data_IF_678373699468
#
_entry.id   IF_678373699468
#
_cell.length_a   1.000
_cell.length_b   1.000
_cell.length_c   1.000
_cell.angle_alpha   90.00
_cell.angle_beta   90.00
_cell.angle_gamma   90.00
#
_symmetry.space_group_name_H-M   'P 1'
#
loop_
_entity.id
_entity.type
_entity.pdbx_description
1 polymer ?
#
# COMPACT_ATOMS: atom_id res chain seq x y z
N UNK A 1 14.01 12.82 -12.88
CA UNK A 1 13.45 11.33 -13.34
C UNK A 1 13.81 10.05 -12.29
N UNK A 2 15.66 9.60 -12.79
CA UNK A 2 15.68 8.28 -12.22
C UNK A 2 15.43 8.07 -10.53
N UNK A 3 15.13 8.87 -9.84
CA UNK A 3 15.27 8.70 -8.27
C UNK A 3 13.34 7.99 -8.26
N UNK A 4 12.77 9.11 -8.73
CA UNK A 4 11.30 8.63 -8.73
C UNK A 4 10.53 7.48 -9.71
N UNK A 5 11.42 6.36 -10.75
CA UNK A 5 11.45 5.59 -11.01
C UNK A 5 11.80 4.60 -10.34
N UNK A 6 12.83 4.66 -9.92
CA UNK A 6 13.50 3.97 -8.61
C UNK A 6 12.09 3.30 -7.59
N UNK A 7 12.13 4.35 -7.10
CA UNK A 7 10.64 4.75 -6.28
C UNK A 7 9.81 3.60 -6.36
N UNK A 8 9.03 4.04 -7.92
CA UNK A 8 8.05 3.39 -8.19
C UNK A 8 8.28 1.98 -8.89
N UNK A 9 9.55 1.65 -9.20
CA UNK A 9 9.50 0.77 -9.31
C UNK A 9 9.70 -0.51 -7.90
N UNK A 10 10.31 0.13 -6.82
CA UNK A 10 9.76 -0.56 -5.13
C UNK A 10 8.27 -0.31 -4.98
N UNK A 11 8.11 0.44 -5.34
CA UNK A 11 7.04 0.14 -4.90
C UNK A 11 5.35 -0.60 -5.44
N UNK A 12 5.79 -0.52 -7.07
CA UNK A 12 5.33 -1.81 -7.63
C UNK A 12 5.77 -3.21 -6.70
N UNK A 13 7.19 -3.47 -6.95
CA UNK A 13 7.58 -4.78 -6.08
C UNK A 13 6.97 -5.23 -5.11
N UNK A 14 7.25 -4.13 -4.02
CA UNK A 14 6.67 -4.39 -3.03
C UNK A 14 5.46 -4.83 -2.74
N UNK A 15 4.12 -3.42 -3.15
CA UNK A 15 2.94 -3.73 -3.73
C UNK A 15 2.28 -5.19 -4.14
N UNK A 16 3.03 -5.31 -5.23
CA UNK A 16 2.34 -6.45 -5.89
C UNK A 16 3.14 -7.97 -5.15
N UNK A 17 3.90 -8.01 -4.49
CA UNK A 17 4.31 -9.21 -3.67
C UNK A 17 3.02 -8.95 -1.92
N UNK A 18 3.20 -8.01 -1.55
CA UNK A 18 2.41 -7.75 -0.49
C UNK A 18 0.69 -8.18 -0.80
N UNK A 19 0.26 -7.71 -2.33
CA UNK A 19 -0.67 -7.97 -2.55
C UNK A 19 -1.18 -9.37 -2.61
N UNK A 20 -0.04 -10.66 -2.79
CA UNK A 20 0.02 -11.92 -2.51
C UNK A 20 -0.40 -12.26 -1.23
N UNK A 21 0.51 -12.34 -0.56
CA UNK A 21 0.21 -12.32 1.13
C UNK A 21 -0.71 -12.19 1.95
N UNK A 22 -1.34 -10.81 1.15
CA UNK A 22 -2.67 -9.86 1.74
C UNK A 22 -4.23 -11.57 1.44
N UNK A 23 -4.17 -10.66 0.05
CA UNK A 23 -4.98 -12.11 -0.50
C UNK A 23 -4.98 -12.98 0.16
N UNK A 24 -3.81 -13.57 0.27
CA UNK A 24 -3.76 -15.85 0.71
C UNK A 24 -3.97 -15.57 1.87
N UNK A 25 -3.70 -14.26 3.16
CA UNK A 25 -4.17 -13.90 4.31
C UNK A 25 -5.80 -14.25 4.74
N UNK A 26 -6.53 -13.14 3.80
CA UNK A 26 -7.61 -12.62 3.55
C UNK A 26 -8.36 -13.88 3.75
N UNK A 27 -8.03 -14.46 2.51
CA UNK A 27 -9.09 -15.99 1.95
C UNK A 27 -8.83 -16.87 3.16
N UNK A 28 -7.52 -17.33 3.41
CA UNK A 28 -7.04 -18.19 5.13
C UNK A 28 -7.96 -17.61 5.99
N UNK A 29 -8.50 -16.57 6.25
CA UNK A 29 -8.65 -15.87 7.63
C UNK A 29 -10.46 -15.54 7.42
N UNK A 30 -11.00 -15.73 6.02
CA UNK A 30 -12.38 -15.99 5.95
C UNK A 30 -12.35 -13.99 5.87
N UNK A 31 -11.77 -13.07 5.48
CA UNK A 31 -11.77 -11.81 5.68
C UNK A 31 -12.08 -11.25 4.20
N UNK A 32 -13.58 -11.63 3.72
CA UNK A 32 -14.43 -11.20 3.01
C UNK A 32 -15.74 -11.50 2.95
N UNK A 33 -16.72 -10.32 2.51
CA UNK A 33 -17.73 -10.38 2.51
C UNK A 33 -18.55 -11.79 2.34
N UNK A 34 -18.91 -11.97 3.19
CA UNK A 34 -20.28 -13.26 3.24
C UNK A 34 -21.04 -13.59 2.06
N UNK A 35 -21.98 -12.26 1.99
CA UNK A 35 -23.21 -11.94 1.02
C UNK A 35 -22.37 -11.05 -0.02
N UNK A 36 -23.18 -12.16 -1.42
CA UNK A 36 -23.20 -11.39 -2.19
C UNK A 36 -24.09 -10.89 -2.50
N UNK A 37 -23.99 -9.23 -2.58
CA UNK A 37 -24.86 -8.53 -3.19
C UNK A 37 -25.61 -8.63 -4.59
N UNK A 38 -27.13 -8.28 -4.82
CA UNK A 38 -27.37 -8.21 -6.05
C UNK A 38 -26.77 -6.87 -7.09
N UNK A 39 -25.64 -5.75 -6.72
CA UNK A 39 -25.24 -4.95 -7.09
C UNK A 39 -23.64 -5.27 -7.21
N UNK A 40 -23.51 -6.54 -6.31
CA UNK A 40 -21.98 -6.65 -6.96
C UNK A 40 -21.85 -7.67 -7.98
N UNK A 41 -20.57 -6.81 -8.77
CA UNK A 41 -20.09 -7.72 -10.24
C UNK A 41 -19.51 -8.68 -9.65
N UNK A 42 -19.04 -8.70 -8.87
CA UNK A 42 -18.36 -10.52 -8.29
C UNK A 42 -19.36 -11.58 -8.09
N UNK A 43 -19.72 -12.97 -9.05
CA UNK A 43 -19.93 -13.78 -8.62
C UNK A 43 -19.56 -14.46 -7.34
N UNK A 44 -18.25 -14.69 -7.23
CA UNK A 44 -17.13 -15.17 -6.02
C UNK A 44 -16.67 -14.10 -4.51
N UNK A 45 -17.01 -14.67 -3.79
CA UNK A 45 -16.65 -13.46 -2.54
C UNK A 45 -15.04 -12.87 -2.92
N UNK A 46 -14.91 -11.62 -2.67
CA UNK A 46 -13.44 -11.19 -2.92
C UNK A 46 -12.99 -10.44 -1.84
N UNK A 47 -12.09 -10.81 -1.59
CA UNK A 47 -11.22 -10.04 -0.08
C UNK A 47 -11.09 -8.50 -0.75
N UNK A 48 -11.61 -7.47 0.35
CA UNK A 48 -11.29 -5.75 0.06
C UNK A 48 -10.49 -5.02 1.06
N UNK A 49 -9.43 -5.81 1.19
CA UNK A 49 -8.66 -5.18 1.93
C UNK A 49 -6.93 -4.91 1.49
N UNK A 50 -7.29 -4.50 -0.02
CA UNK A 50 -5.96 -4.44 -0.70
C UNK A 50 -5.15 -3.05 -0.42
N UNK A 51 -5.77 -2.11 0.21
CA UNK A 51 -5.12 -0.98 0.89
C UNK A 51 -3.80 -1.12 1.65
N UNK A 52 -4.26 -2.54 2.55
CA UNK A 52 -2.71 -2.38 3.41
C UNK A 52 -1.54 -3.17 2.49
N UNK A 53 -1.64 -3.96 1.68
CA UNK A 53 -0.47 -4.02 0.54
C UNK A 53 -0.05 -2.54 -0.34
N UNK A 54 -1.08 -2.25 -0.60
CA UNK A 54 -0.26 -0.41 -0.69
C UNK A 54 0.24 0.05 0.10
N UNK A 55 0.08 0.29 0.94
CA UNK A 55 0.39 0.87 2.20
C UNK A 55 1.67 0.64 2.47
N UNK A 56 1.55 -0.94 2.47
CA UNK A 56 3.23 -1.40 2.92
C UNK A 56 4.12 -0.80 1.74
N UNK A 57 3.53 -0.68 0.74
CA UNK A 57 4.60 -0.39 -0.34
C UNK A 57 5.07 1.07 -0.34
N UNK A 58 4.23 1.82 -0.06
CA UNK A 58 4.36 3.31 0.69
C UNK A 58 5.35 3.38 1.63
N UNK A 59 5.33 2.92 2.93
CA UNK A 59 6.12 3.16 3.75
C UNK A 59 7.56 2.15 3.10
N UNK A 60 7.79 1.20 2.88
CA UNK A 60 8.65 0.44 2.07
C UNK A 60 9.82 2.00 1.29
N UNK A 61 8.84 2.69 0.90
CA UNK A 61 9.23 3.26 -0.77
C UNK A 61 9.69 4.55 0.26
N UNK A 62 9.37 5.39 1.28
CA UNK A 62 9.75 6.35 2.18
C UNK A 62 10.56 6.14 2.95
N UNK A 63 10.73 4.73 3.19
CA UNK A 63 11.89 4.23 4.22
C UNK A 63 13.55 4.29 3.85
N UNK A 64 13.00 3.77 2.06
CA UNK A 64 13.98 3.76 0.93
C UNK A 64 14.62 5.25 0.63
N UNK A 65 13.65 6.55 0.29
CA UNK A 65 13.70 7.37 -0.08
C UNK A 65 14.30 8.16 0.98
N UNK A 66 14.11 8.01 2.23
CA UNK A 66 14.88 8.50 3.65
C UNK A 66 16.56 8.67 3.51
N UNK A 67 17.21 7.58 3.27
CA UNK A 67 18.90 7.63 3.22
C UNK A 67 19.14 7.98 1.89
N UNK A 68 18.45 8.22 0.71
CA UNK A 68 18.89 8.12 -0.45
C UNK A 68 19.56 9.42 -1.10
N UNK A 69 19.74 10.44 -0.26
CA UNK A 69 19.74 11.77 -0.45
C UNK A 69 19.23 12.64 -1.88
N UNK A 70 18.60 11.80 -2.31
CA UNK A 70 18.02 12.83 -3.42
C UNK A 70 16.52 13.20 -3.04
N UNK A 71 16.24 13.01 -2.40
CA UNK A 71 14.61 14.14 -1.32
C UNK A 71 15.19 14.57 -0.18
N UNK A 72 16.25 15.14 0.15
CA UNK A 72 16.61 15.84 1.29
C UNK A 72 15.79 17.15 1.20
N UNK A 73 15.44 17.77 0.40
CA UNK A 73 14.35 18.57 0.76
C UNK A 73 12.94 18.64 0.95
N UNK A 74 12.14 17.76 0.63
CA UNK A 74 11.04 16.50 0.93
C UNK A 74 11.33 15.91 2.93
N UNK A 75 12.36 15.49 3.02
CA UNK A 75 12.92 15.07 4.43
C UNK A 75 13.11 15.65 5.31
N UNK A 76 13.22 17.68 4.97
CA UNK A 76 14.41 18.39 5.36
C UNK A 76 12.89 19.22 6.37
N UNK A 77 11.33 18.89 5.97
CA UNK A 77 9.73 19.30 6.89
C UNK A 77 9.41 17.96 6.66
N UNK A 78 9.57 16.91 7.69
CA UNK A 78 8.72 15.74 8.42
C UNK A 78 7.67 16.20 8.06
N UNK A 79 6.72 17.08 8.30
CA UNK A 79 5.35 17.02 9.10
C UNK A 79 4.08 16.89 8.06
N UNK A 80 4.57 17.03 6.52
CA UNK A 80 3.50 16.46 5.70
C UNK A 80 4.13 15.20 5.30
N UNK A 81 4.93 14.33 5.53
CA UNK A 81 5.19 13.23 5.37
C UNK A 81 5.00 12.16 6.57
N UNK A 82 4.84 12.67 8.06
CA UNK A 82 4.18 12.02 8.92
C UNK A 82 2.40 12.19 8.91
N UNK A 83 1.93 13.21 8.44
CA UNK A 83 0.08 13.98 8.11
C UNK A 83 -0.29 12.72 7.12
N UNK A 84 0.43 12.48 6.10
CA UNK A 84 0.60 11.88 4.99
C UNK A 84 0.61 10.39 5.36
N UNK A 85 1.23 10.14 6.20
CA UNK A 85 1.39 8.98 6.53
C UNK A 85 0.12 8.14 7.41
N UNK A 86 -0.21 9.13 8.33
CA UNK A 86 -1.32 8.70 9.47
C UNK A 86 -2.55 8.85 8.62
N UNK A 87 -2.64 9.88 7.88
CA UNK A 87 -3.88 9.75 7.49
C UNK A 87 -3.91 8.96 6.17
N UNK A 88 -3.49 8.33 5.59
CA UNK A 88 -3.04 6.92 4.65
C UNK A 88 -3.34 5.68 5.89
N UNK A 89 -2.44 5.65 7.01
CA UNK A 89 -3.19 4.83 8.17
C UNK A 89 -4.53 4.85 8.48
N UNK A 90 -5.73 6.02 8.26
CA UNK A 90 -6.87 6.03 8.92
C UNK A 90 -7.75 5.24 7.94
N UNK A 91 -7.31 5.70 7.15
CA UNK A 91 -7.99 4.73 5.90
C UNK A 91 -8.08 3.40 5.48
N UNK A 92 -7.27 2.85 5.67
CA UNK A 92 -6.75 1.53 5.37
C UNK A 92 -7.29 0.94 6.06
#
# INVERSE_FOLDING_TARGET
MRAYLLLMGIAFVVTYLATHLVRRAAVKYEIYPKAIRDRDSHSNPTPRIGGIAMFLGFLVSLAIAAPIGWFDVVFADPGPIIAISVAALIII
#
